data_IF_603219407065
#
_entry.id   IF_603219407065
#
_cell.length_a   1.000
_cell.length_b   1.000
_cell.length_c   1.000
_cell.angle_alpha   90.00
_cell.angle_beta   90.00
_cell.angle_gamma   90.00
#
_symmetry.space_group_name_H-M   'P 1'
#
loop_
_entity.id
_entity.type
_entity.pdbx_description
1 polymer ?
#
# COMPACT_ATOMS: atom_id res chain seq x y z
N UNK A 1 -11.79 -3.13 -8.29
CA UNK A 1 -11.81 -2.07 -9.06
C UNK A 1 -12.41 -2.26 -10.59
N UNK A 2 -12.83 -3.14 -11.46
CA UNK A 2 -13.94 -3.29 -12.58
C UNK A 2 -15.18 -3.14 -11.91
N UNK A 3 -15.59 -3.98 -10.63
CA UNK A 3 -16.79 -3.66 -10.18
C UNK A 3 -17.38 -2.34 -9.72
N UNK A 4 -16.77 -1.67 -9.69
CA UNK A 4 -16.93 -0.02 -9.85
C UNK A 4 -17.08 1.07 -10.91
N UNK A 5 -16.58 0.09 -12.24
CA UNK A 5 -16.67 1.20 -13.37
C UNK A 5 -15.45 1.22 -13.94
N UNK A 6 -14.06 1.16 -13.07
CA UNK A 6 -12.96 1.40 -13.32
C UNK A 6 -12.33 0.83 -14.06
N UNK A 7 -11.72 1.00 -14.94
CA UNK A 7 -10.50 0.57 -16.04
C UNK A 7 -9.49 0.40 -15.53
N UNK A 8 -8.82 -1.24 -16.20
CA UNK A 8 -8.09 -1.37 -15.46
C UNK A 8 -7.01 -1.59 -16.81
N UNK A 9 -5.45 -1.36 -16.54
CA UNK A 9 -4.42 -1.46 -17.60
C UNK A 9 -3.46 -2.31 -16.70
N UNK A 10 -2.92 -3.13 -17.48
CA UNK A 10 -1.71 -3.98 -16.48
C UNK A 10 -0.63 -3.83 -17.39
N UNK A 11 0.34 -3.68 -16.61
CA UNK A 11 2.14 -3.34 -17.19
C UNK A 11 2.66 -4.56 -16.89
N UNK A 12 3.48 -5.18 -17.79
CA UNK A 12 4.30 -6.37 -18.15
C UNK A 12 5.59 -5.87 -17.12
N UNK A 13 5.11 -5.81 -15.51
CA UNK A 13 6.10 -5.81 -14.39
C UNK A 13 6.41 -6.98 -14.11
N UNK A 14 8.01 -7.76 -13.96
CA UNK A 14 8.31 -8.97 -12.85
C UNK A 14 8.95 -8.19 -12.31
N UNK A 15 8.67 -8.27 -10.84
CA UNK A 15 9.90 -8.02 -9.68
C UNK A 15 11.25 -8.71 -9.65
N UNK A 16 12.23 -7.38 -9.32
CA UNK A 16 13.61 -8.37 -10.12
C UNK A 16 13.66 -8.49 -8.38
N UNK A 17 13.14 -8.62 -7.11
CA UNK A 17 14.06 -9.08 -5.86
C UNK A 17 13.61 -10.76 -6.00
N UNK A 18 14.97 -11.46 -5.26
CA UNK A 18 15.57 -12.58 -5.34
C UNK A 18 15.78 -13.19 -6.94
N UNK A 19 15.74 -12.92 -7.67
CA UNK A 19 16.68 -13.37 -9.13
C UNK A 19 18.13 -13.02 -9.27
N UNK A 20 18.43 -13.82 -9.55
CA UNK A 20 20.13 -14.06 -9.14
C UNK A 20 20.79 -12.71 -9.93
N UNK A 21 21.81 -12.46 -10.05
CA UNK A 21 23.29 -11.45 -10.96
C UNK A 21 22.36 -11.48 -12.39
N UNK A 22 22.15 -12.19 -13.45
CA UNK A 22 21.59 -12.25 -14.59
C UNK A 22 20.81 -11.56 -14.42
N UNK A 23 19.21 -11.61 -14.22
CA UNK A 23 17.97 -10.62 -13.74
C UNK A 23 18.38 -9.43 -12.98
N UNK A 24 19.75 -8.95 -12.63
CA UNK A 24 19.73 -7.41 -12.33
C UNK A 24 20.75 -6.57 -13.95
N UNK A 25 21.01 -7.40 -14.61
CA UNK A 25 21.85 -6.96 -15.75
C UNK A 25 21.10 -6.71 -17.04
N UNK A 26 19.87 -7.33 -16.90
CA UNK A 26 18.37 -7.36 -17.83
C UNK A 26 17.39 -6.36 -17.19
N UNK A 27 18.07 -5.81 -15.83
CA UNK A 27 16.91 -5.14 -15.15
C UNK A 27 16.65 -3.36 -16.01
N UNK A 28 17.10 -2.81 -16.06
CA UNK A 28 17.33 -1.94 -16.80
C UNK A 28 16.47 -1.83 -18.33
N UNK A 29 16.61 -2.92 -19.23
CA UNK A 29 16.14 -3.48 -20.29
C UNK A 29 14.55 -3.41 -19.51
N UNK A 30 14.28 -4.43 -18.48
CA UNK A 30 12.98 -4.23 -18.32
C UNK A 30 11.93 -3.32 -18.01
N UNK A 31 12.76 -2.92 -17.37
CA UNK A 31 12.67 -1.01 -16.94
C UNK A 31 11.92 0.28 -18.46
N UNK A 32 12.61 -0.19 -18.91
CA UNK A 32 12.51 0.76 -20.08
C UNK A 32 11.42 0.05 -20.95
N UNK A 33 11.59 -1.72 -21.10
CA UNK A 33 10.32 -1.91 -21.24
C UNK A 33 8.67 -1.53 -20.71
N UNK A 34 8.83 -1.61 -19.59
CA UNK A 34 7.84 -1.36 -18.71
C UNK A 34 7.51 0.29 -18.43
N UNK A 35 8.64 1.08 -19.01
CA UNK A 35 8.20 2.37 -18.82
C UNK A 35 7.50 2.96 -20.53
N UNK A 36 7.96 2.00 -21.21
CA UNK A 36 7.08 2.07 -22.96
C UNK A 36 5.40 1.43 -22.80
N UNK A 37 5.38 0.56 -22.00
CA UNK A 37 4.22 -0.05 -22.20
C UNK A 37 3.66 0.86 -21.15
N UNK A 38 3.86 1.77 -20.08
CA UNK A 38 3.30 2.37 -19.57
C UNK A 38 2.75 4.08 -20.30
N UNK A 39 3.82 4.51 -21.02
CA UNK A 39 3.64 5.79 -22.27
C UNK A 39 2.56 5.24 -23.43
N UNK A 40 2.83 4.02 -23.35
CA UNK A 40 1.49 3.57 -24.86
C UNK A 40 -0.27 3.86 -23.68
N UNK A 41 -0.08 3.34 -22.30
CA UNK A 41 -1.13 3.59 -21.96
C UNK A 41 -1.60 5.52 -21.51
N UNK A 42 -0.65 5.70 -20.86
CA UNK A 42 -0.91 7.37 -21.04
C UNK A 42 -1.18 7.73 -22.11
N UNK A 43 -0.61 7.51 -23.12
CA UNK A 43 -1.59 7.86 -24.55
C UNK A 43 -2.50 7.59 -25.02
N UNK A 44 -3.00 6.14 -25.00
CA UNK A 44 -4.17 5.73 -25.05
C UNK A 44 -5.74 6.85 -24.00
N UNK A 45 -5.24 6.98 -22.81
CA UNK A 45 -6.16 7.49 -21.74
C UNK A 45 -5.78 8.73 -21.41
N UNK A 46 -5.02 9.42 -21.66
CA UNK A 46 -4.43 11.21 -22.00
C UNK A 46 -5.16 11.64 -20.28
N UNK A 47 -4.13 11.10 -19.56
CA UNK A 47 -4.70 11.64 -18.36
C UNK A 47 -4.40 13.21 -18.17
N UNK A 48 -4.73 14.23 -17.13
CA UNK A 48 -4.64 15.10 -16.78
C UNK A 48 -3.35 14.84 -16.02
N UNK A 49 -3.21 13.90 -14.93
CA UNK A 49 -1.91 13.74 -13.21
C UNK A 49 -2.19 12.22 -13.90
N UNK A 50 -1.18 12.27 -13.22
CA UNK A 50 -0.76 10.49 -12.88
C UNK A 50 -0.31 10.73 -11.05
N UNK A 51 -1.23 9.71 -10.60
CA UNK A 51 -0.87 9.66 -8.95
C UNK A 51 -0.32 8.34 -8.51
N UNK A 52 0.72 8.17 -7.83
CA UNK A 52 1.30 6.79 -7.62
C UNK A 52 0.93 6.22 -6.39
N UNK A 53 0.48 5.19 -5.75
CA UNK A 53 0.49 4.41 -4.58
C UNK A 53 1.67 4.05 -4.22
N UNK A 54 2.80 3.66 -4.65
CA UNK A 54 3.65 2.69 -4.51
C UNK A 54 3.76 1.88 -5.07
N UNK A 55 4.42 0.68 -5.03
CA UNK A 55 4.82 -0.62 -5.55
C UNK A 55 5.63 -0.94 -6.71
N UNK A 56 4.86 -2.38 -7.46
CA UNK A 56 6.61 -2.29 -8.47
C UNK A 56 5.59 -1.50 -9.83
N UNK A 57 4.32 -1.05 -10.18
CA UNK A 57 3.82 -0.85 -11.00
C UNK A 57 4.04 1.02 -11.21
N UNK A 58 3.77 1.43 -10.28
CA UNK A 58 4.36 2.82 -9.80
C UNK A 58 5.58 3.59 -10.32
N UNK A 59 6.32 2.97 -9.92
CA UNK A 59 7.80 3.23 -10.64
C UNK A 59 8.30 3.35 -12.11
N UNK A 60 7.72 2.49 -13.29
CA UNK A 60 7.64 2.75 -14.45
C UNK A 60 6.46 3.53 -15.07
N UNK A 61 5.23 3.56 -14.26
CA UNK A 61 4.52 4.57 -14.22
C UNK A 61 4.51 5.67 -13.88
N UNK A 62 5.10 6.29 -12.98
CA UNK A 62 5.61 7.47 -12.47
C UNK A 62 6.58 8.01 -13.47
N UNK A 63 7.66 7.47 -14.02
CA UNK A 63 8.78 7.58 -14.92
C UNK A 63 7.95 8.04 -16.00
N UNK A 64 7.03 7.16 -16.87
CA UNK A 64 6.57 7.56 -17.79
C UNK A 64 5.81 8.92 -17.86
N UNK A 65 4.88 9.23 -17.01
CA UNK A 65 4.37 10.55 -16.71
C UNK A 65 5.22 11.90 -16.84
N UNK A 66 6.56 11.33 -15.88
CA UNK A 66 7.39 12.60 -15.98
C UNK A 66 7.93 12.60 -17.44
N UNK A 67 8.26 11.75 -18.36
CA UNK A 67 8.71 11.30 -19.64
C UNK A 67 7.86 12.48 -20.50
N UNK A 68 6.32 11.90 -20.22
CA UNK A 68 5.50 12.59 -20.80
C UNK A 68 4.70 14.14 -20.59
N UNK A 69 5.61 14.92 -19.38
CA UNK A 69 5.59 16.15 -19.41
C UNK A 69 4.11 16.23 -18.26
N UNK A 70 3.31 15.01 -17.59
CA UNK A 70 2.20 15.14 -17.40
C UNK A 70 2.56 15.15 -15.72
N UNK A 71 1.77 16.00 -14.94
CA UNK A 71 1.67 16.28 -13.48
C UNK A 71 1.58 14.79 -13.27
N UNK A 72 2.81 14.26 -11.96
CA UNK A 72 3.27 13.10 -11.38
C UNK A 72 2.73 13.83 -9.44
N UNK A 73 1.96 12.93 -9.09
CA UNK A 73 2.12 13.32 -7.82
C UNK A 73 2.12 11.71 -7.19
N UNK A 74 2.53 11.58 -5.85
CA UNK A 74 2.95 10.38 -5.43
C UNK A 74 2.27 10.53 -3.62
N UNK A 75 1.35 9.39 -3.59
CA UNK A 75 0.78 8.90 -1.79
C UNK A 75 1.57 7.91 -1.17
N UNK A 76 2.10 8.08 -0.45
CA UNK A 76 2.83 7.08 0.90
C UNK A 76 1.83 6.69 1.57
N UNK A 77 1.32 5.75 2.03
CA UNK A 77 0.15 4.78 2.83
C UNK A 77 0.82 4.86 4.18
N UNK A 78 2.63 4.14 4.05
CA UNK A 78 3.12 3.88 4.92
C UNK A 78 4.03 5.27 6.07
N UNK A 79 4.23 5.10 7.50
CA UNK A 79 5.16 5.98 7.76
C UNK A 79 6.92 5.85 7.54
N UNK A 80 7.05 4.57 6.75
CA UNK A 80 8.47 4.50 6.40
C UNK A 80 7.66 4.20 4.34
N UNK A 81 8.84 4.91 3.72
CA UNK A 81 8.11 4.85 2.21
C UNK A 81 8.68 4.39 1.30
N UNK A 82 8.70 3.24 0.56
CA UNK A 82 9.25 2.42 -0.37
C UNK A 82 10.15 3.30 -0.85
N UNK A 83 11.26 2.13 -1.70
CA UNK A 83 11.85 2.75 -2.19
C UNK A 83 11.86 3.18 -3.49
N UNK A 84 10.43 3.25 -3.97
CA UNK A 84 9.96 3.74 -5.22
C UNK A 84 9.07 4.88 -5.04
N UNK A 85 8.88 4.88 -3.88
CA UNK A 85 8.24 6.22 -3.79
C UNK A 85 9.03 7.67 -3.59
N UNK A 86 10.23 6.90 -2.88
CA UNK A 86 11.82 7.67 -2.03
C UNK A 86 12.11 8.19 -3.75
N UNK A 87 11.93 7.13 -4.05
CA UNK A 87 12.64 7.86 -6.35
C UNK A 87 11.94 8.67 -6.82
N UNK A 88 10.28 8.20 -6.67
CA UNK A 88 9.04 8.98 -7.30
C UNK A 88 9.19 10.37 -6.95
N UNK A 89 9.51 10.74 -5.30
CA UNK A 89 8.76 11.58 -4.89
C UNK A 89 9.95 13.02 -5.32
N UNK A 90 10.96 12.77 -5.47
CA UNK A 90 11.75 13.55 -6.04
C UNK A 90 11.98 14.28 -7.72
N UNK A 91 10.91 12.95 -8.67
CA UNK A 91 10.05 14.34 -10.00
C UNK A 91 8.75 14.24 -9.29
N UNK A 92 8.30 13.69 -8.50
CA UNK A 92 6.82 14.16 -8.26
C UNK A 92 6.42 16.21 -8.14
N UNK A 93 5.41 16.49 -8.49
CA UNK A 93 5.34 18.01 -8.43
C UNK A 93 4.98 18.18 -7.04
N UNK A 94 4.03 17.24 -6.83
CA UNK A 94 3.89 17.05 -5.05
C UNK A 94 3.68 15.74 -4.44
N UNK A 95 3.62 15.75 -3.15
CA UNK A 95 4.04 14.44 -2.11
C UNK A 95 3.29 14.74 -0.72
N UNK A 96 2.36 13.96 -1.25
CA UNK A 96 1.44 13.03 -0.18
C UNK A 96 1.66 12.09 1.16
N UNK A 97 1.11 12.14 1.85
CA UNK A 97 1.50 11.19 3.01
C UNK A 97 0.50 11.06 3.91
N UNK A 98 0.12 9.46 4.05
CA UNK A 98 -0.81 9.03 5.18
C UNK A 98 -0.58 9.46 6.55
N UNK A 99 1.23 9.81 6.79
CA UNK A 99 1.42 10.40 8.35
C UNK A 99 2.71 10.81 7.90
N UNK A 100 3.39 11.98 9.10
CA UNK A 100 4.08 12.80 8.89
C UNK A 100 5.49 12.13 9.10
N UNK A 101 6.35 12.89 8.50
CA UNK A 101 7.51 12.72 8.69
C UNK A 101 8.19 11.58 7.61
N UNK A 102 7.62 11.15 6.36
CA UNK A 102 7.26 10.24 5.43
C UNK A 102 8.32 10.55 4.53
N UNK A 103 7.97 12.48 4.03
CA UNK A 103 9.29 12.82 3.34
C UNK A 103 9.45 14.04 3.81
N UNK A 104 10.81 14.62 3.08
CA UNK A 104 11.34 15.91 3.78
C UNK A 104 9.94 17.40 3.41
N UNK A 105 9.66 16.78 2.11
CA UNK A 105 8.31 17.67 1.42
C UNK A 105 7.16 16.88 1.13
N UNK A 106 6.43 17.28 2.04
CA UNK A 106 5.25 16.53 1.93
C UNK A 106 4.10 17.10 2.46
N UNK A 107 2.62 16.98 1.98
CA UNK A 107 1.46 17.25 2.69
C UNK A 107 1.19 16.35 3.18
N UNK A 108 0.75 16.06 4.33
CA UNK A 108 -0.12 14.73 5.30
C UNK A 108 -1.27 15.08 4.79
N UNK A 109 -1.96 14.26 4.21
CA UNK A 109 -3.23 13.84 3.58
C UNK A 109 -4.46 12.58 4.24
N UNK A 110 -3.63 12.32 5.18
CA UNK A 110 -4.35 11.11 5.74
C UNK A 110 -4.06 9.97 4.89
N UNK A 111 -4.75 8.77 5.27
CA UNK A 111 -4.72 7.90 4.09
C UNK A 111 -6.63 7.32 3.70
N UNK A 112 -6.66 7.12 2.90
CA UNK A 112 -8.04 7.07 2.07
C UNK A 112 -8.88 5.95 3.32
N UNK A 113 -9.52 5.77 3.55
CA UNK A 113 -10.56 5.43 4.88
C UNK A 113 -11.78 4.87 3.53
N UNK A 114 -12.38 3.88 3.66
CA UNK A 114 -13.32 3.33 3.21
C UNK A 114 -14.51 4.01 3.91
N UNK A 115 -15.70 4.38 3.26
CA UNK A 115 -16.59 5.30 3.92
C UNK A 115 -17.45 4.89 5.04
N UNK A 116 -17.30 3.77 5.19
CA UNK A 116 -18.31 2.56 6.11
C UNK A 116 -17.27 2.57 7.96
N UNK A 117 -16.17 2.79 7.45
CA UNK A 117 -15.18 2.71 8.37
C UNK A 117 -15.00 3.76 8.83
N UNK A 118 -15.00 5.45 8.22
CA UNK A 118 -14.99 6.26 8.65
C UNK A 118 -16.21 6.80 9.23
N UNK A 119 -17.24 6.43 8.71
CA UNK A 119 -18.63 6.80 9.27
C UNK A 119 -18.68 6.13 10.88
N UNK A 120 -17.42 4.85 11.38
CA UNK A 120 -18.25 4.58 12.38
C UNK A 120 -18.12 5.29 13.92
N UNK A 121 -18.85 5.21 14.85
CA UNK A 121 -18.54 6.10 16.25
C UNK A 121 -17.45 6.07 16.21
N UNK A 122 -16.80 7.01 16.78
CA UNK A 122 -15.57 6.77 17.85
C UNK A 122 -15.43 5.54 18.96
N UNK A 123 -14.02 5.04 19.08
CA UNK A 123 -13.74 3.94 19.88
C UNK A 123 -14.38 4.18 21.52
N UNK A 124 -14.66 4.58 21.82
CA UNK A 124 -14.44 5.09 22.91
C UNK A 124 -16.53 5.08 23.13
N UNK A 125 -17.33 5.22 22.41
CA UNK A 125 -18.74 5.08 22.25
C UNK A 125 -19.08 4.15 21.94
N UNK A 126 -18.08 2.74 21.17
CA UNK A 126 -18.50 1.70 20.68
C UNK A 126 -17.79 1.33 21.64
N UNK A 127 -16.95 1.33 22.27
CA UNK A 127 -16.65 0.25 23.37
C UNK A 127 -17.19 0.60 25.23
N UNK A 128 -18.01 1.66 24.97
CA UNK A 128 -18.80 1.87 26.07
C UNK A 128 -19.65 0.73 26.44
N UNK A 129 -20.07 0.45 27.63
CA UNK A 129 -20.68 -0.36 28.27
C UNK A 129 -20.18 -1.85 27.89
N UNK A 130 -19.12 -2.40 27.38
CA UNK A 130 -18.68 -3.53 27.38
C UNK A 130 -18.66 -4.35 28.64
N UNK A 131 -18.97 -5.11 28.65
CA UNK A 131 -18.79 -6.14 29.82
C UNK A 131 -18.51 -7.52 29.33
N UNK A 132 -17.81 -8.66 30.48
CA UNK A 132 -17.99 -9.83 30.61
C UNK A 132 -16.03 -9.92 29.85
N UNK A 133 -16.23 -11.05 28.77
CA UNK A 133 -14.58 -11.60 28.51
C UNK A 133 -14.41 -10.82 27.59
N UNK A 134 -12.99 -10.52 27.64
CA UNK A 134 -12.45 -9.36 27.10
C UNK A 134 -12.17 -10.45 25.59
N UNK A 135 -12.73 -9.11 24.69
CA UNK A 135 -12.51 -9.91 23.31
C UNK A 135 -11.11 -9.34 22.30
N UNK A 136 -10.15 -10.58 21.94
CA UNK A 136 -9.32 -10.48 20.88
C UNK A 136 -9.52 -10.61 19.68
N UNK A 137 -8.99 -9.81 18.48
CA UNK A 137 -8.77 -9.73 17.45
C UNK A 137 -7.38 -10.06 17.00
N UNK A 138 -7.31 -11.60 16.41
CA UNK A 138 -5.78 -11.32 15.75
C UNK A 138 -5.81 -11.04 14.26
N UNK A 139 -5.07 -10.83 13.84
CA UNK A 139 -5.13 -10.05 12.51
C UNK A 139 -3.82 -10.09 11.37
N UNK A 140 -3.87 -11.02 10.56
CA UNK A 140 -2.32 -11.19 9.97
C UNK A 140 -2.78 -10.21 8.65
N UNK A 141 -1.46 -9.50 8.24
CA UNK A 141 -1.38 -8.82 6.97
C UNK A 141 -1.51 -9.49 5.89
N UNK A 142 -1.16 -9.36 4.37
CA UNK A 142 -1.73 -9.87 3.09
C UNK A 142 -0.97 -10.77 3.08
N UNK A 143 0.81 -10.54 3.43
CA UNK A 143 1.90 -11.70 3.01
C UNK A 143 1.71 -12.89 4.03
N UNK A 144 0.64 -13.05 4.91
CA UNK A 144 0.28 -14.20 5.82
C UNK A 144 1.13 -13.17 7.56
N UNK A 145 0.85 -13.81 8.02
CA UNK A 145 1.24 -14.25 9.74
C UNK A 145 1.51 -14.99 10.49
N UNK A 146 2.83 -15.72 9.89
CA UNK A 146 3.29 -16.88 10.51
C UNK A 146 3.69 -16.99 11.49
N UNK A 147 4.45 -16.10 11.93
CA UNK A 147 4.79 -15.83 13.02
C UNK A 147 3.28 -15.64 14.51
N UNK A 148 2.63 -15.04 14.01
CA UNK A 148 1.02 -14.84 14.99
C UNK A 148 0.24 -16.19 14.48
N UNK A 149 0.56 -16.79 13.69
CA UNK A 149 -0.30 -18.03 13.88
C UNK A 149 0.44 -19.04 14.07
N UNK A 150 1.62 -19.27 14.70
CA UNK A 150 2.41 -20.21 15.16
C UNK A 150 2.36 -19.59 16.44
N UNK A 151 2.53 -17.95 17.53
CA UNK A 151 2.73 -18.44 18.59
C UNK A 151 1.18 -17.75 19.27
N UNK A 152 0.12 -17.19 18.85
CA UNK A 152 -1.02 -16.66 19.09
C UNK A 152 -2.05 -17.85 19.86
N UNK A 153 -2.02 -18.82 19.11
CA UNK A 153 -2.79 -19.95 19.50
C UNK A 153 -2.37 -20.24 21.18
N UNK A 154 -1.17 -20.56 21.39
CA UNK A 154 -0.24 -21.10 22.82
C UNK A 154 -0.38 -19.64 23.60
N UNK A 155 -0.40 -18.79 23.38
CA UNK A 155 -0.94 -17.18 23.95
C UNK A 155 -2.04 -17.05 24.61
N UNK A 156 -3.03 -17.26 23.42
CA UNK A 156 -4.77 -17.05 23.71
C UNK A 156 -4.66 -18.18 24.73
N UNK A 157 -4.13 -19.55 24.79
CA UNK A 157 -4.47 -20.63 25.94
C UNK A 157 -4.23 -20.10 27.21
N UNK A 158 -2.83 -19.31 27.04
CA UNK A 158 -2.04 -19.30 28.84
C UNK A 158 -3.05 -18.06 29.45
N UNK A 159 -3.12 -17.16 28.80
CA UNK A 159 -4.53 -15.79 29.03
C UNK A 159 -5.39 -16.44 29.02
N UNK A 160 -6.24 -17.49 28.70
CA UNK A 160 -7.90 -17.87 29.42
C UNK A 160 -7.72 -18.89 30.01
N UNK A 161 -6.61 -19.04 30.72
CA UNK A 161 -6.09 -19.72 32.11
C UNK A 161 -6.42 -19.09 33.30
N UNK A 162 -6.81 -17.54 33.45
CA UNK A 162 -6.70 -16.23 34.15
C UNK A 162 -7.75 -15.20 33.82
N UNK A 163 -8.26 -15.66 32.57
CA UNK A 163 -9.36 -14.61 32.61
C UNK A 163 -10.52 -15.60 31.69
N UNK A 164 -11.88 -15.18 31.29
CA UNK A 164 -12.41 -15.00 30.08
C UNK A 164 -12.07 -14.21 29.22
N UNK A 165 -11.94 -15.37 28.12
CA UNK A 165 -11.61 -15.00 26.58
C UNK A 165 -12.37 -14.85 25.09
N UNK A 166 -12.57 -14.08 24.51
CA UNK A 166 -13.22 -14.32 23.46
C UNK A 166 -12.02 -14.01 22.34
N UNK A 167 -12.23 -15.10 21.85
CA UNK A 167 -10.43 -14.61 20.86
C UNK A 167 -11.49 -14.96 19.48
N UNK A 168 -10.87 -14.27 18.36
CA UNK A 168 -11.42 -14.36 16.75
C UNK A 168 -9.89 -14.16 15.97
N UNK A 169 -9.52 -15.50 15.48
CA UNK A 169 -7.86 -15.35 14.46
C UNK A 169 -8.50 -15.69 13.23
N UNK A 170 -7.65 -14.79 12.24
CA UNK A 170 -7.88 -14.93 10.70
C UNK A 170 -6.78 -15.25 10.25
#
# INVERSE_FOLDING_TARGET
VPQHGIEIDTLPIAGVRGKGKLALLAAPWRLAQAVNAARAVLRRRRPRAVIGFGGFASGPGGLAARLAGLPLLVHEQNRAPGLTNRVLSRLARRTLSGFPGSFAREEVTGNPVRTQIAALPMPDERLAGREGAMRVLVLGGSQGARALNEAMPRELAALAAGAAIEARHQ
#
